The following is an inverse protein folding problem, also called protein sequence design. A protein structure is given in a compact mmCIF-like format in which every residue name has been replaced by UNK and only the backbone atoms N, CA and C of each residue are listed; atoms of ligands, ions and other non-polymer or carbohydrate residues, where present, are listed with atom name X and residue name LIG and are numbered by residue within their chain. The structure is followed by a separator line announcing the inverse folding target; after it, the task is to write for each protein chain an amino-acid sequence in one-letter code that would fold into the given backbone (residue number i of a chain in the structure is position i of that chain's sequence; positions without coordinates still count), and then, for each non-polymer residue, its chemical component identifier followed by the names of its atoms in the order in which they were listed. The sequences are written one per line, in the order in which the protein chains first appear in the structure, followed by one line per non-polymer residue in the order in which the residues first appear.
data_IF_283123963646
#
_entry.id   IF_283123963646
#
_cell.length_a   1.000
_cell.length_b   1.000
_cell.length_c   1.000
_cell.angle_alpha   90.00
_cell.angle_beta   90.00
_cell.angle_gamma   90.00
#
_symmetry.space_group_name_H-M   'P 1'
#
loop_
_entity.id
_entity.type
_entity.pdbx_description
1 polymer ?
#
# COMPACT_ATOMS: atom_id res chain seq x y z
N UNK A 1 -21.29 26.53 -1.08
CA UNK A 1 -19.59 25.12 0.13
C UNK A 1 -20.22 23.88 -0.83
N UNK A 2 -19.30 23.08 -0.55
CA UNK A 2 -19.71 21.65 -1.89
C UNK A 2 -20.21 20.78 -0.87
N UNK A 3 -21.03 19.81 -1.54
CA UNK A 3 -22.23 19.13 -0.27
C UNK A 3 -21.38 18.15 0.17
N UNK A 4 -21.64 17.68 1.22
CA UNK A 4 -20.68 16.79 2.01
C UNK A 4 -20.75 14.81 1.40
N UNK A 5 -21.38 14.37 0.22
CA UNK A 5 -21.52 14.01 -0.29
C UNK A 5 -19.99 14.09 -1.55
N UNK A 6 -19.57 14.82 -2.24
CA UNK A 6 -18.74 15.23 -2.61
C UNK A 6 -17.65 15.27 -2.54
N UNK A 7 -17.50 15.51 -0.67
CA UNK A 7 -16.77 15.27 0.00
C UNK A 7 -15.73 13.82 0.01
N UNK A 8 -16.44 12.76 -0.51
CA UNK A 8 -16.58 10.98 -0.13
C UNK A 8 -15.80 10.81 -2.12
N UNK A 9 -14.44 11.78 -1.94
CA UNK A 9 -13.57 11.22 -3.05
C UNK A 9 -13.41 9.64 -2.74
N UNK A 10 -14.10 8.94 -3.47
CA UNK A 10 -13.61 7.21 -3.60
C UNK A 10 -12.32 6.93 -3.33
N UNK A 11 -11.99 6.61 -2.35
CA UNK A 11 -10.65 5.66 -2.55
C UNK A 11 -10.52 4.31 -3.45
N UNK A 12 -9.80 4.80 -4.53
CA UNK A 12 -10.47 4.03 -5.64
C UNK A 12 -9.07 2.41 -4.68
N UNK A 13 -9.00 2.05 -3.59
CA UNK A 13 -8.37 1.47 -2.95
C UNK A 13 -9.43 -0.36 -2.87
N UNK A 14 -8.79 -1.12 -3.59
CA UNK A 14 -9.57 -2.60 -3.86
C UNK A 14 -9.06 -3.21 -2.73
N UNK A 15 -9.45 -3.85 -1.57
CA UNK A 15 -9.84 -4.74 -0.74
C UNK A 15 -9.16 -6.26 -0.99
N UNK A 16 -7.87 -6.72 -0.81
CA UNK A 16 -7.52 -7.92 -1.24
C UNK A 16 -7.35 -8.97 0.06
N UNK A 17 -7.07 -10.09 0.47
CA UNK A 17 -6.89 -10.92 0.98
C UNK A 17 -5.85 -11.59 0.57
N UNK A 18 -4.66 -11.44 1.05
CA UNK A 18 -2.97 -12.57 0.57
C UNK A 18 -2.62 -12.97 1.78
N UNK A 19 -2.45 -14.31 1.12
CA UNK A 19 -1.15 -14.64 1.91
C UNK A 19 0.41 -14.35 2.00
N UNK A 20 0.71 -13.70 3.16
CA UNK A 20 2.46 -13.04 3.05
C UNK A 20 3.05 -14.47 4.23
N UNK A 21 4.52 -14.65 3.60
CA UNK A 21 5.06 -15.70 4.77
C UNK A 21 5.33 -14.67 5.93
N UNK A 22 5.61 -15.75 7.16
CA UNK A 22 5.87 -15.18 7.86
C UNK A 22 6.68 -14.70 8.80
N UNK A 23 8.04 -14.60 7.68
CA UNK A 23 9.51 -13.93 7.88
C UNK A 23 9.23 -12.48 7.12
N UNK A 24 8.35 -12.32 6.00
CA UNK A 24 8.12 -11.12 5.63
C UNK A 24 7.14 -9.95 6.50
N UNK A 25 6.07 -10.43 7.02
CA UNK A 25 5.41 -10.13 8.03
C UNK A 25 6.22 -9.47 9.07
N UNK A 26 7.05 -10.55 10.22
CA UNK A 26 7.97 -9.74 10.90
C UNK A 26 8.97 -9.14 10.53
N UNK A 27 9.39 -9.05 9.33
CA UNK A 27 10.12 -7.67 8.61
C UNK A 27 9.82 -6.40 8.50
N UNK A 28 8.31 -6.90 8.08
CA UNK A 28 7.65 -4.98 8.06
C UNK A 28 7.11 -4.75 9.20
N UNK A 29 6.76 -5.69 10.17
CA UNK A 29 6.84 -5.11 11.82
C UNK A 29 7.50 -4.40 12.76
N UNK A 30 8.76 -4.62 12.30
CA UNK A 30 9.81 -4.23 12.87
C UNK A 30 10.03 -2.86 12.54
N UNK A 31 10.13 -2.58 11.11
CA UNK A 31 10.56 -1.74 10.40
C UNK A 31 9.40 -0.70 11.08
N UNK A 32 8.15 -0.90 10.94
CA UNK A 32 6.67 0.14 11.45
C UNK A 32 7.03 0.39 12.38
N UNK A 33 7.36 -0.56 13.10
CA UNK A 33 7.93 -0.03 14.65
C UNK A 33 8.69 1.14 14.90
N UNK A 34 9.90 1.57 14.36
CA UNK A 34 10.95 2.04 14.38
C UNK A 34 10.57 3.39 13.56
N UNK A 35 9.65 3.28 12.38
CA UNK A 35 9.50 4.34 11.76
C UNK A 35 8.11 4.99 12.17
N UNK A 36 7.44 4.40 13.47
CA UNK A 36 5.98 4.61 13.83
C UNK A 36 4.94 4.79 12.65
N UNK A 37 4.48 4.25 11.69
CA UNK A 37 3.78 3.97 10.95
C UNK A 37 3.22 2.79 11.03
N UNK A 38 2.00 2.22 10.53
CA UNK A 38 1.31 0.95 10.19
C UNK A 38 1.94 -0.05 9.34
N UNK A 39 2.64 -1.43 9.67
CA UNK A 39 3.11 -2.56 8.44
C UNK A 39 2.24 -2.01 7.32
N UNK A 40 1.18 -2.63 7.25
CA UNK A 40 0.01 -2.45 6.28
C UNK A 40 0.72 -1.38 5.16
N UNK A 41 0.88 -0.22 5.37
CA UNK A 41 1.12 0.87 4.71
C UNK A 41 2.78 0.48 4.00
N UNK A 42 3.72 0.34 4.69
CA UNK A 42 4.93 -0.11 4.42
C UNK A 42 4.57 -0.93 2.70
N UNK A 43 3.75 -2.30 3.24
CA UNK A 43 3.39 -3.44 1.84
C UNK A 43 2.89 -2.75 1.07
N UNK A 44 2.22 -1.89 1.27
CA UNK A 44 1.16 -1.39 -0.08
C UNK A 44 2.44 -0.38 -0.44
N UNK A 45 2.91 0.59 -0.05
CA UNK A 45 3.94 1.23 -0.77
C UNK A 45 4.71 0.71 -1.81
N UNK A 46 5.46 -0.62 -1.08
CA UNK A 46 6.45 -1.70 -1.93
C UNK A 46 5.57 -1.97 -3.09
N UNK A 47 4.52 -2.85 -2.92
CA UNK A 47 3.38 -3.38 -4.45
C UNK A 47 2.97 -1.70 -5.16
N UNK A 48 3.13 -0.81 -4.71
CA UNK A 48 2.65 0.05 -4.81
C UNK A 48 4.29 0.55 -6.56
N UNK A 49 4.99 0.86 -5.52
CA UNK A 49 6.59 0.59 -6.38
C UNK A 49 7.16 -0.54 -7.25
N UNK A 50 6.85 -1.61 -7.11
CA UNK A 50 6.95 -2.60 -7.96
C UNK A 50 6.18 -2.53 -9.04
N UNK A 51 4.88 -2.36 -8.94
CA UNK A 51 3.79 -2.28 -10.06
C UNK A 51 4.26 -0.61 -11.00
N UNK A 52 4.74 0.43 -10.23
CA UNK A 52 5.45 1.23 -11.13
C UNK A 52 6.46 0.93 -11.86
N UNK A 53 7.64 0.17 -10.95
CA UNK A 53 8.44 0.24 -11.63
C UNK A 53 8.80 -0.61 -13.31
N UNK A 54 7.32 -1.86 -12.94
CA UNK A 54 7.31 -2.82 -14.16
C UNK A 54 6.58 -2.33 -15.03
N UNK A 55 5.42 -1.49 -14.96
CA UNK A 55 4.79 -0.43 -15.35
C UNK A 55 5.62 0.34 -16.54
N UNK A 56 6.75 1.04 -16.14
CA UNK A 56 6.99 1.77 -16.84
C UNK A 56 8.03 1.08 -17.70
N UNK A 57 8.29 0.08 -17.00
CA UNK A 57 9.54 -1.08 -17.94
C UNK A 57 8.93 -1.65 -19.03
N UNK A 58 7.97 -1.88 -18.83
CA UNK A 58 6.73 -2.53 -20.10
C UNK A 58 6.40 -1.59 -21.02
N UNK A 59 6.44 -0.27 -20.66
CA UNK A 59 6.32 1.07 -22.07
C UNK A 59 7.59 1.36 -22.75
N UNK A 60 8.95 1.03 -23.06
CA UNK A 60 10.08 0.71 -23.18
C UNK A 60 10.19 -0.45 -24.47
#
# INVERSE_FOLDING_TARGET
MPHPRELLLKDDSVKVTISLSKESVEFFKSEAATAHVPYQKMIRILLDKYTKYYKENKRA
#
